data_IF_358968839778
#
_entry.id   IF_358968839778
#
_cell.length_a   1.000
_cell.length_b   1.000
_cell.length_c   1.000
_cell.angle_alpha   90.00
_cell.angle_beta   90.00
_cell.angle_gamma   90.00
#
_symmetry.space_group_name_H-M   'P 1'
#
loop_
_entity.id
_entity.type
_entity.pdbx_description
1 polymer ?
#
# COMPACT_ATOMS: atom_id res chain seq x y z
N UNK A 1 110.70 -60.16 -39.42
CA UNK A 1 109.98 -58.97 -38.29
C UNK A 1 110.12 -58.06 -38.81
N UNK A 2 108.97 -56.84 -38.97
CA UNK A 2 107.64 -57.18 -38.51
C UNK A 2 106.64 -56.24 -39.28
N UNK A 3 105.57 -56.58 -40.12
CA UNK A 3 104.68 -55.82 -40.56
C UNK A 3 103.13 -56.02 -39.33
N UNK A 4 102.75 -54.85 -39.15
CA UNK A 4 101.76 -54.21 -37.95
C UNK A 4 101.95 -52.84 -37.57
N UNK A 5 101.12 -52.19 -38.25
CA UNK A 5 100.78 -50.79 -37.74
C UNK A 5 100.10 -49.73 -39.08
N UNK A 6 98.76 -50.23 -38.91
CA UNK A 6 98.30 -49.46 -40.26
C UNK A 6 96.49 -50.06 -40.23
N UNK A 7 95.89 -50.14 -38.43
CA UNK A 7 94.86 -50.08 -38.20
C UNK A 7 94.50 -49.54 -37.15
N UNK A 8 94.56 -47.95 -37.12
CA UNK A 8 93.52 -47.41 -36.18
C UNK A 8 93.02 -45.76 -36.71
N UNK A 9 93.34 -45.57 -37.63
CA UNK A 9 92.87 -44.53 -38.13
C UNK A 9 91.52 -44.28 -38.85
N UNK A 10 90.60 -45.24 -38.71
CA UNK A 10 89.34 -45.47 -39.72
C UNK A 10 88.60 -45.26 -38.21
N UNK A 11 88.30 -45.44 -37.31
CA UNK A 11 87.27 -45.69 -36.26
C UNK A 11 86.97 -44.54 -35.48
N UNK A 12 87.83 -43.46 -35.87
CA UNK A 12 87.78 -42.17 -34.79
C UNK A 12 87.20 -41.43 -36.31
N UNK A 13 87.19 -41.21 -37.34
CA UNK A 13 86.25 -41.01 -38.28
C UNK A 13 85.14 -41.17 -38.64
N UNK A 14 84.38 -43.25 -37.72
CA UNK A 14 83.52 -43.25 -37.63
C UNK A 14 82.82 -43.22 -36.50
N UNK A 15 83.64 -42.64 -35.44
CA UNK A 15 83.01 -42.45 -34.24
C UNK A 15 82.27 -40.19 -34.36
N UNK A 16 82.46 -39.53 -35.16
CA UNK A 16 82.30 -38.54 -35.14
C UNK A 16 81.15 -38.51 -35.83
N UNK A 17 81.27 -39.54 -37.15
CA UNK A 17 79.97 -39.69 -38.00
C UNK A 17 78.82 -39.94 -37.22
N UNK A 18 78.83 -41.32 -36.50
CA UNK A 18 77.52 -41.97 -35.51
C UNK A 18 77.60 -40.97 -34.33
N UNK A 19 78.38 -39.88 -34.06
CA UNK A 19 77.75 -39.24 -33.02
C UNK A 19 77.15 -38.08 -33.57
N UNK A 20 77.05 -37.24 -34.75
CA UNK A 20 76.63 -35.81 -35.30
C UNK A 20 75.53 -37.38 -35.78
N UNK A 21 74.93 -38.35 -35.90
CA UNK A 21 73.69 -39.21 -36.66
C UNK A 21 72.77 -39.00 -35.37
N UNK A 22 73.81 -39.55 -34.14
CA UNK A 22 72.86 -39.42 -32.69
C UNK A 22 72.10 -38.20 -32.19
N UNK A 23 72.97 -37.08 -32.73
CA UNK A 23 72.50 -35.85 -32.54
C UNK A 23 71.33 -35.47 -33.70
N UNK A 24 71.34 -35.67 -34.71
CA UNK A 24 70.49 -35.17 -35.74
C UNK A 24 69.39 -36.43 -35.26
N UNK A 25 69.64 -37.86 -35.42
CA UNK A 25 68.25 -37.98 -34.40
C UNK A 25 67.42 -37.67 -33.24
N UNK A 26 68.31 -36.95 -32.18
CA UNK A 26 67.98 -36.41 -30.78
C UNK A 26 67.28 -35.04 -31.01
N UNK A 27 67.70 -34.75 -32.16
CA UNK A 27 67.41 -33.30 -32.66
C UNK A 27 65.41 -33.52 -33.29
N UNK A 28 65.59 -34.72 -34.48
CA UNK A 28 64.43 -34.98 -35.02
C UNK A 28 63.41 -35.50 -33.60
N UNK A 29 63.82 -36.47 -33.15
CA UNK A 29 63.09 -36.70 -32.00
C UNK A 29 62.55 -35.39 -31.04
N UNK A 30 63.30 -34.57 -30.78
CA UNK A 30 62.65 -33.11 -30.08
C UNK A 30 61.51 -32.66 -30.66
N UNK A 31 62.04 -32.34 -32.33
CA UNK A 31 60.60 -31.77 -32.35
C UNK A 31 59.80 -32.51 -33.02
N UNK A 32 59.67 -33.93 -33.00
CA UNK A 32 58.51 -34.98 -33.26
C UNK A 32 57.80 -34.67 -31.99
N UNK A 33 58.58 -34.48 -30.75
CA UNK A 33 58.10 -34.71 -29.65
C UNK A 33 57.56 -32.88 -28.94
N UNK A 34 57.61 -32.00 -29.71
CA UNK A 34 57.14 -30.81 -29.47
C UNK A 34 56.15 -30.76 -30.39
N UNK A 35 56.13 -31.55 -31.60
CA UNK A 35 54.74 -31.45 -32.99
C UNK A 35 53.65 -31.95 -31.73
N UNK A 36 53.93 -33.36 -31.37
CA UNK A 36 53.16 -34.02 -30.84
C UNK A 36 52.55 -33.47 -29.16
N UNK A 37 53.36 -32.28 -28.98
CA UNK A 37 52.86 -31.84 -27.42
C UNK A 37 51.58 -30.56 -27.95
N UNK A 38 52.60 -29.85 -29.23
CA UNK A 38 51.51 -28.96 -29.50
C UNK A 38 50.14 -29.09 -29.97
N UNK A 39 49.95 -30.58 -30.71
CA UNK A 39 48.84 -31.39 -31.50
C UNK A 39 47.78 -31.74 -29.74
N UNK A 40 48.48 -32.16 -28.71
CA UNK A 40 48.17 -32.36 -28.00
C UNK A 40 47.23 -31.16 -27.10
N UNK A 41 48.46 -30.57 -26.64
CA UNK A 41 47.63 -28.87 -26.36
C UNK A 41 46.63 -28.15 -27.13
N UNK A 42 46.41 -28.29 -28.30
CA UNK A 42 45.74 -27.80 -29.71
C UNK A 42 44.38 -28.55 -29.12
N UNK A 43 44.38 -30.04 -28.76
CA UNK A 43 43.01 -30.47 -28.19
C UNK A 43 42.12 -30.25 -26.99
N UNK A 44 43.31 -30.43 -26.48
CA UNK A 44 42.74 -30.03 -24.61
C UNK A 44 42.33 -28.42 -24.48
N UNK A 45 42.74 -27.42 -25.42
CA UNK A 45 42.69 -26.19 -24.89
C UNK A 45 41.63 -25.58 -25.81
N UNK A 46 41.13 -26.79 -26.85
CA UNK A 46 39.86 -26.37 -27.57
C UNK A 46 38.73 -25.64 -27.05
N UNK A 47 38.23 -26.38 -25.84
CA UNK A 47 37.10 -26.04 -25.50
C UNK A 47 36.96 -24.34 -24.58
N UNK A 48 38.56 -23.93 -24.46
CA UNK A 48 38.86 -22.83 -23.31
C UNK A 48 38.00 -21.49 -23.42
N UNK A 49 38.36 -21.34 -25.46
CA UNK A 49 37.27 -20.43 -25.74
C UNK A 49 35.27 -20.66 -25.39
N UNK A 50 35.36 -21.83 -25.86
CA UNK A 50 33.91 -21.53 -24.82
C UNK A 50 33.51 -21.53 -23.56
N UNK A 51 34.78 -22.01 -22.61
CA UNK A 51 34.20 -21.65 -21.33
C UNK A 51 34.29 -20.08 -21.13
N UNK A 52 35.38 -19.42 -22.14
CA UNK A 52 35.69 -17.93 -21.59
C UNK A 52 34.54 -17.56 -22.28
N UNK A 53 33.46 -17.90 -23.00
CA UNK A 53 32.02 -17.25 -23.53
C UNK A 53 31.10 -17.41 -22.30
N UNK A 54 31.00 -18.42 -21.99
CA UNK A 54 30.36 -18.68 -20.64
C UNK A 54 30.13 -17.99 -19.58
N UNK A 55 32.21 -17.61 -18.95
CA UNK A 55 32.27 -17.20 -17.80
C UNK A 55 31.57 -16.25 -18.17
N UNK A 56 31.86 -15.32 -19.47
CA UNK A 56 31.46 -14.19 -20.00
C UNK A 56 30.50 -13.72 -20.04
N UNK A 57 29.34 -14.61 -20.33
CA UNK A 57 27.79 -14.58 -19.99
C UNK A 57 27.69 -14.73 -18.43
N UNK A 58 28.46 -13.29 -17.77
CA UNK A 58 27.80 -13.15 -15.94
C UNK A 58 25.91 -12.74 -15.76
N UNK A 59 25.61 -14.08 -15.48
CA UNK A 59 24.42 -13.40 -14.88
C UNK A 59 24.48 -12.68 -13.40
N UNK A 60 24.43 -11.47 -13.36
CA UNK A 60 24.66 -10.47 -12.57
C UNK A 60 23.74 -10.67 -11.33
N UNK A 61 23.80 -11.24 -10.41
CA UNK A 61 23.34 -11.58 -9.45
C UNK A 61 23.76 -10.58 -8.42
N UNK A 62 22.46 -9.61 -8.11
CA UNK A 62 22.73 -8.08 -7.22
C UNK A 62 22.45 -9.00 -6.15
N UNK A 63 23.38 -8.82 -5.14
CA UNK A 63 23.44 -9.98 -4.05
C UNK A 63 23.87 -8.32 -2.96
N UNK A 64 22.67 -8.23 -2.32
CA UNK A 64 22.50 -7.47 -1.12
C UNK A 64 22.93 -8.09 -0.12
N UNK A 65 23.77 -7.53 0.95
CA UNK A 65 23.83 -8.20 2.54
C UNK A 65 22.54 -8.49 3.74
N UNK A 66 22.95 -9.10 4.55
CA UNK A 66 21.99 -9.05 5.53
C UNK A 66 22.01 -7.70 6.19
N UNK A 67 23.23 -7.44 6.19
CA UNK A 67 23.46 -5.95 7.28
C UNK A 67 22.62 -5.15 6.55
N UNK A 68 23.23 -4.83 5.13
CA UNK A 68 22.12 -3.72 4.46
C UNK A 68 20.91 -3.56 4.53
N UNK A 69 20.25 -5.20 4.77
CA UNK A 69 18.62 -5.55 4.77
C UNK A 69 18.13 -4.86 6.51
N UNK A 70 18.99 -5.46 7.49
CA UNK A 70 19.22 -4.84 8.62
C UNK A 70 18.82 -3.51 9.15
N UNK A 71 20.10 -2.78 8.07
CA UNK A 71 20.02 -1.20 8.45
C UNK A 71 19.13 -0.32 7.57
N UNK A 72 18.46 -1.06 6.78
CA UNK A 72 17.48 -0.72 5.67
C UNK A 72 16.00 -0.62 6.42
N UNK A 73 16.01 -1.94 7.33
CA UNK A 73 14.66 -1.74 8.08
C UNK A 73 14.63 -0.87 9.75
N UNK A 74 15.73 -0.82 9.93
CA UNK A 74 16.14 -0.30 11.44
C UNK A 74 15.76 1.52 10.80
N UNK A 75 16.03 2.09 9.63
CA UNK A 75 15.97 3.13 9.01
C UNK A 75 14.53 3.41 9.05
N UNK A 76 13.62 2.42 8.28
CA UNK A 76 12.25 2.85 7.63
C UNK A 76 11.72 2.40 8.94
N UNK A 77 12.00 1.94 10.26
CA UNK A 77 11.19 1.39 11.37
C UNK A 77 11.42 2.91 12.07
N UNK A 78 12.54 3.62 12.14
CA UNK A 78 12.56 5.26 12.62
C UNK A 78 11.85 5.72 11.75
N UNK A 79 11.52 5.53 10.33
CA UNK A 79 10.78 6.92 10.00
C UNK A 79 9.21 6.58 9.90
N UNK A 80 8.99 5.56 10.15
CA UNK A 80 7.12 5.04 9.65
C UNK A 80 6.72 4.94 10.92
N UNK A 81 7.38 4.94 11.98
CA UNK A 81 6.77 4.78 13.61
C UNK A 81 6.53 5.96 13.90
N UNK A 82 6.52 6.95 13.82
CA UNK A 82 6.44 8.64 14.30
C UNK A 82 4.83 8.92 13.16
N UNK A 83 4.99 8.39 12.09
CA UNK A 83 3.86 8.75 11.26
C UNK A 83 2.64 7.60 11.63
N UNK A 84 2.73 6.35 11.92
CA UNK A 84 1.70 5.87 12.32
C UNK A 84 1.27 6.02 13.89
N UNK A 85 2.15 6.68 14.78
CA UNK A 85 1.68 7.08 15.84
C UNK A 85 0.66 8.10 15.57
N UNK A 86 0.89 9.42 14.79
CA UNK A 86 0.51 10.42 14.50
C UNK A 86 -1.10 9.97 13.99
N UNK A 87 -1.36 8.60 13.08
CA UNK A 87 -2.51 7.92 12.56
C UNK A 87 -3.32 7.53 13.17
N UNK A 88 -2.83 6.81 14.29
CA UNK A 88 -3.41 6.01 15.41
C UNK A 88 -3.72 7.17 15.81
N UNK A 89 -3.61 8.31 16.54
CA UNK A 89 -3.69 9.33 17.81
C UNK A 89 -5.22 9.82 16.59
N UNK A 90 -4.88 9.96 15.28
CA UNK A 90 -6.17 10.68 14.61
C UNK A 90 -7.30 9.66 14.46
N UNK A 91 -7.29 8.46 14.86
CA UNK A 91 -8.29 7.67 14.52
C UNK A 91 -8.94 7.20 16.05
N UNK A 92 -7.85 7.34 16.68
CA UNK A 92 -8.34 7.23 18.13
C UNK A 92 -9.60 8.94 18.51
N UNK A 93 -9.06 9.62 17.73
CA UNK A 93 -9.65 10.81 17.93
C UNK A 93 -11.44 10.57 17.37
N UNK A 94 -11.31 10.34 16.38
CA UNK A 94 -12.10 9.81 15.35
C UNK A 94 -12.87 8.98 15.80
N UNK A 95 -12.76 8.23 16.62
CA UNK A 95 -13.20 6.81 17.47
C UNK A 95 -13.83 7.32 18.61
N UNK A 96 -13.88 8.29 19.38
CA UNK A 96 -14.07 9.48 20.56
C UNK A 96 -15.19 10.17 20.04
N UNK A 97 -14.67 10.48 18.95
CA UNK A 97 -16.00 11.15 18.41
C UNK A 97 -17.20 10.53 17.68
N UNK A 98 -16.92 9.49 17.12
CA UNK A 98 -18.02 8.95 17.05
C UNK A 98 -18.73 8.05 18.30
N UNK A 99 -18.40 7.65 19.09
CA UNK A 99 -18.55 7.02 20.30
C UNK A 99 -19.72 8.18 20.83
N UNK A 100 -18.93 9.14 21.19
CA UNK A 100 -19.82 10.44 21.98
C UNK A 100 -21.06 10.84 21.17
N UNK A 101 -20.99 10.82 19.74
CA UNK A 101 -22.21 10.93 19.04
C UNK A 101 -23.40 9.57 18.95
N UNK A 102 -22.76 8.42 19.10
CA UNK A 102 -23.58 7.36 19.47
C UNK A 102 -24.18 7.35 20.44
N UNK A 103 -23.51 8.09 20.90
CA UNK A 103 -24.54 8.21 22.82
C UNK A 103 -25.31 9.09 23.38
N UNK A 104 -24.96 10.00 22.19
CA UNK A 104 -25.94 11.07 22.09
C UNK A 104 -27.19 10.75 21.34
N UNK A 105 -27.11 9.99 20.58
CA UNK A 105 -27.99 9.39 19.54
C UNK A 105 -28.84 8.69 19.92
N UNK A 106 -28.22 7.27 21.12
CA UNK A 106 -28.99 6.41 21.49
C UNK A 106 -29.75 7.20 22.65
N UNK A 107 -29.27 8.24 23.33
CA UNK A 107 -29.90 8.82 24.63
C UNK A 107 -31.13 9.93 23.88
N UNK A 108 -30.73 10.42 22.56
CA UNK A 108 -32.12 10.92 22.04
C UNK A 108 -33.49 9.70 21.94
N UNK A 109 -32.60 8.96 21.00
CA UNK A 109 -33.90 7.59 20.72
C UNK A 109 -34.51 7.09 21.92
N UNK A 110 -34.02 6.39 23.15
CA UNK A 110 -34.40 6.10 24.73
C UNK A 110 -35.52 7.54 24.64
N UNK A 111 -35.37 8.64 24.62
CA UNK A 111 -35.83 9.52 25.17
C UNK A 111 -37.24 9.68 24.18
N UNK A 112 -37.02 9.72 23.58
CA UNK A 112 -37.88 9.50 22.32
C UNK A 112 -38.87 8.24 22.53
N UNK A 113 -38.57 7.08 22.82
CA UNK A 113 -39.22 6.24 22.82
C UNK A 113 -40.32 5.93 24.33
N UNK A 114 -39.39 6.38 25.48
CA UNK A 114 -40.18 6.69 26.30
C UNK A 114 -41.34 7.97 26.19
N UNK A 115 -41.06 8.81 25.50
CA UNK A 115 -42.57 9.42 25.39
C UNK A 115 -43.52 9.08 24.39
N UNK A 116 -42.93 8.24 23.25
CA UNK A 116 -43.86 7.52 22.62
C UNK A 116 -44.78 6.71 23.56
N UNK A 117 -43.92 5.72 24.64
CA UNK A 117 -44.75 5.05 25.48
C UNK A 117 -45.52 5.63 26.22
N UNK A 118 -45.01 6.83 26.79
CA UNK A 118 -46.22 7.69 27.42
C UNK A 118 -47.23 7.66 26.87
N UNK A 119 -47.05 8.53 25.34
CA UNK A 119 -48.28 8.65 24.76
C UNK A 119 -49.03 8.01 24.46
N UNK A 120 -48.76 6.12 24.15
CA UNK A 120 -49.40 4.99 24.08
C UNK A 120 -50.09 4.83 25.03
N UNK A 121 -49.90 5.17 25.76
CA UNK A 121 -50.22 4.57 27.35
C UNK A 121 -51.47 6.13 27.98
N UNK A 122 -50.74 6.96 27.23
CA UNK A 122 -52.56 8.12 27.53
C UNK A 122 -53.75 8.16 26.28
N UNK A 123 -53.37 7.71 25.35
CA UNK A 123 -53.99 7.58 23.80
C UNK A 123 -54.51 6.65 23.44
N UNK A 124 -54.83 4.95 24.13
CA UNK A 124 -54.77 3.98 24.22
C UNK A 124 -54.64 3.07 22.53
N UNK A 125 -53.67 3.93 22.08
CA UNK A 125 -53.21 3.64 20.49
C UNK A 125 -52.12 2.60 20.60
N UNK A 126 -53.03 1.11 19.85
CA UNK A 126 -51.51 -0.24 19.69
C UNK A 126 -50.86 -0.10 19.03
N UNK A 127 -49.71 -0.47 19.59
CA UNK A 127 -47.99 0.33 19.36
C UNK A 127 -48.15 -0.37 18.34
N UNK A 128 -48.49 -1.84 17.42
CA UNK A 128 -48.54 -2.19 16.86
C UNK A 128 -48.65 -2.10 15.58
N UNK A 129 -49.68 -0.74 15.78
CA UNK A 129 -49.87 -0.18 14.19
C UNK A 129 -48.76 1.33 13.72
N UNK A 130 -48.14 1.95 14.66
CA UNK A 130 -47.67 2.76 14.49
C UNK A 130 -46.20 2.02 14.09
N UNK A 131 -45.25 0.72 14.60
CA UNK A 131 -44.34 0.18 14.38
C UNK A 131 -44.51 -0.19 12.68
N UNK A 132 -45.79 -0.79 12.17
CA UNK A 132 -45.68 -1.08 11.03
C UNK A 132 -45.40 -0.11 9.89
N UNK A 133 -45.62 1.33 10.16
CA UNK A 133 -45.60 2.52 9.50
C UNK A 133 -44.31 3.16 9.01
N UNK A 134 -43.41 2.65 10.39
CA UNK A 134 -42.19 2.99 10.60
C UNK A 134 -41.45 2.30 10.08
N UNK A 135 -41.87 1.06 9.81
CA UNK A 135 -40.45 0.20 9.48
C UNK A 135 -40.56 0.24 7.42
N UNK A 136 -41.87 0.91 7.13
CA UNK A 136 -41.96 1.42 5.25
C UNK A 136 -41.29 2.59 5.17
N UNK A 137 -40.91 3.47 5.71
CA UNK A 137 -39.82 4.37 5.65
C UNK A 137 -38.90 4.02 5.62
N UNK A 138 -38.06 2.97 5.77
CA UNK A 138 -36.52 2.65 6.31
C UNK A 138 -35.40 2.79 5.46
N UNK A 139 -36.35 1.93 4.09
CA UNK A 139 -35.32 1.79 2.97
C UNK A 139 -34.88 2.39 1.94
N UNK A 140 -35.41 3.45 2.00
CA UNK A 140 -35.43 4.30 0.85
C UNK A 140 -33.85 6.00 1.35
N UNK A 141 -33.47 6.15 2.68
CA UNK A 141 -32.93 7.45 2.94
C UNK A 141 -31.39 7.17 3.07
N UNK A 142 -30.87 6.22 2.50
CA UNK A 142 -29.45 6.02 3.11
C UNK A 142 -28.17 6.68 2.37
N UNK A 143 -28.41 7.51 1.19
CA UNK A 143 -28.16 8.20 -0.12
C UNK A 143 -27.90 9.51 -0.11
N UNK A 144 -29.19 10.17 0.12
CA UNK A 144 -29.37 11.45 0.14
C UNK A 144 -29.24 12.70 1.01
N UNK A 145 -29.33 12.33 1.87
CA UNK A 145 -30.15 12.83 3.24
C UNK A 145 -29.82 14.15 3.82
N UNK A 146 -28.68 14.84 3.41
CA UNK A 146 -27.61 15.78 3.92
C UNK A 146 -28.90 17.01 3.36
N UNK A 147 -28.98 17.17 2.40
CA UNK A 147 -29.15 18.39 1.57
C UNK A 147 -30.60 18.45 1.61
N UNK A 148 -31.62 17.78 1.34
CA UNK A 148 -33.01 17.37 1.53
C UNK A 148 -33.51 17.72 2.39
N UNK A 149 -33.13 17.46 3.65
CA UNK A 149 -33.30 17.48 5.23
C UNK A 149 -32.98 19.21 5.62
N UNK A 150 -31.83 19.69 5.12
CA UNK A 150 -31.69 21.00 5.07
C UNK A 150 -32.82 21.54 4.57
N UNK A 151 -33.11 21.70 3.11
CA UNK A 151 -33.87 22.63 2.19
C UNK A 151 -35.72 22.41 2.94
N UNK A 152 -35.51 20.93 3.80
CA UNK A 152 -37.09 20.64 4.28
C UNK A 152 -37.17 21.57 5.79
N UNK A 153 -35.94 21.90 6.81
CA UNK A 153 -35.47 22.58 7.66
C UNK A 153 -36.15 24.37 7.16
N UNK A 154 -35.45 24.93 6.61
CA UNK A 154 -35.41 25.91 5.82
C UNK A 154 -36.97 26.77 5.52
N UNK A 155 -37.51 25.56 4.78
CA UNK A 155 -38.65 26.26 4.38
C UNK A 155 -40.19 26.17 5.99
N UNK A 156 -39.81 25.54 6.85
CA UNK A 156 -40.12 25.03 7.85
C UNK A 156 -40.00 26.26 8.52
N UNK A 157 -39.12 26.96 8.82
CA UNK A 157 -38.08 28.32 9.18
C UNK A 157 -38.69 29.73 9.02
N UNK A 158 -38.93 29.20 7.15
CA UNK A 158 -39.68 31.02 6.32
C UNK A 158 -41.01 30.64 6.78
N UNK A 159 -41.87 29.42 7.26
CA UNK A 159 -43.32 29.04 7.30
C UNK A 159 -43.46 29.85 9.22
N UNK A 160 -42.77 29.50 9.83
CA UNK A 160 -43.02 30.12 11.47
C UNK A 160 -42.17 31.55 11.53
N UNK A 161 -41.61 32.41 10.47
CA UNK A 161 -41.50 33.35 10.73
C UNK A 161 -42.53 33.86 10.34
N UNK A 162 -43.23 33.55 8.81
CA UNK A 162 -45.06 34.57 8.69
C UNK A 162 -45.84 34.16 9.60
N UNK A 163 -45.97 32.84 10.16
CA UNK A 163 -46.76 32.89 11.51
C UNK A 163 -46.58 33.97 12.88
N UNK A 164 -45.28 33.90 13.16
CA UNK A 164 -44.66 35.21 14.16
C UNK A 164 -45.43 36.28 13.24
N UNK A 165 -44.78 36.75 12.32
CA UNK A 165 -45.70 38.26 11.62
C UNK A 165 -46.79 38.02 12.07
N UNK A 166 -47.91 37.18 11.23
CA UNK A 166 -48.88 37.17 11.48
C UNK A 166 -49.98 36.96 12.95
N UNK A 167 -49.07 36.76 13.98
CA UNK A 167 -49.78 36.69 15.33
C UNK A 167 -49.21 38.15 15.83
N UNK A 168 -48.37 38.47 15.36
CA UNK A 168 -47.95 40.28 15.72
C UNK A 168 -48.90 40.96 15.47
N UNK A 169 -49.36 41.40 14.21
CA UNK A 169 -50.51 41.72 13.48
C UNK A 169 -51.43 41.72 13.80
N UNK A 170 -52.31 40.13 14.32
CA UNK A 170 -53.50 40.23 14.91
C UNK A 170 -53.36 40.30 16.04
N UNK A 171 -52.08 40.91 16.98
CA UNK A 171 -52.47 40.93 18.81
C UNK A 171 -52.41 42.60 18.50
N UNK A 172 -51.87 43.40 18.06
CA UNK A 172 -51.77 45.03 17.49
C UNK A 172 -53.00 44.97 16.97
N UNK A 173 -54.27 44.22 15.93
CA UNK A 173 -55.66 44.55 15.61
C UNK A 173 -56.40 44.10 17.31
N UNK A 174 -55.90 42.87 17.45
CA UNK A 174 -57.27 42.81 19.21
C UNK A 174 -56.58 44.14 19.72
N UNK A 175 -55.45 44.76 20.33
CA UNK A 175 -55.19 45.27 21.38
C UNK A 175 -56.11 46.92 20.92
N UNK A 176 -56.31 46.96 19.27
CA UNK A 176 -56.58 48.04 18.74
C UNK A 176 -58.28 48.24 19.44
N UNK A 177 -58.84 46.92 18.44
CA UNK A 177 -60.59 46.55 19.17
C UNK A 177 -60.19 46.80 20.70
N UNK A 178 -59.80 45.80 21.64
CA UNK A 178 -60.15 46.34 22.72
C UNK A 178 -60.14 47.94 23.01
N UNK A 179 -59.29 49.03 22.39
CA UNK A 179 -59.44 50.08 22.88
C UNK A 179 -61.08 50.70 22.92
N UNK A 180 -60.86 50.06 21.21
CA UNK A 180 -62.70 50.81 20.58
C UNK A 180 -63.21 49.81 21.90
N UNK A 181 -63.27 49.27 21.94
CA UNK A 181 -64.40 48.75 22.93
C UNK A 181 -64.38 49.04 24.26
N UNK A 182 -63.34 49.22 24.87
CA UNK A 182 -63.41 50.44 26.21
C UNK A 182 -63.69 51.79 26.18
N UNK A 183 -63.68 52.48 24.99
CA UNK A 183 -64.31 53.84 24.74
C UNK A 183 -65.80 53.86 24.34
N UNK A 184 -66.25 53.13 24.11
CA UNK A 184 -67.62 52.78 23.74
C UNK A 184 -68.34 52.37 24.50
N UNK A 185 -67.36 51.37 25.77
CA UNK A 185 -68.39 51.31 27.12
C UNK A 185 -68.50 52.15 28.03
N UNK A 186 -67.25 53.40 28.03
CA UNK A 186 -67.71 54.73 28.89
C UNK A 186 -68.51 55.45 28.30
N UNK A 187 -68.95 55.33 26.54
CA UNK A 187 -70.09 56.32 26.40
C UNK A 187 -71.26 55.57 26.31
N UNK A 188 -71.69 54.41 27.35
CA UNK A 188 -72.88 53.72 27.70
C UNK A 188 -72.97 54.15 28.99
N UNK A 189 -72.57 54.72 29.80
CA UNK A 189 -72.95 55.27 31.12
C UNK A 189 -73.53 56.70 31.14
#
# INVERSE_FOLDING_TARGET
MSLTSRQTNFSAAGQTATSIETCIASVEFACRTLEASNATLTDETKDLARLANAVRSKRYFDLISEREIKDAQDHLSVEILPQLKELILKAEEALQKDERRAKILRGKSAQQSTRLEQFAQLYDVSIDKIRKLSDESKNNEVIGSNENQKNKAEKMNQHLTSLREKRITLQREMAKMEREVRQKGHAVQ
#
